data_IF_823759722945
#
_entry.id   IF_823759722945
#
_cell.length_a   1.000
_cell.length_b   1.000
_cell.length_c   1.000
_cell.angle_alpha   90.00
_cell.angle_beta   90.00
_cell.angle_gamma   90.00
#
_symmetry.space_group_name_H-M   'P 1'
#
loop_
_entity.id
_entity.type
_entity.pdbx_description
1 polymer ?
#
# COMPACT_ATOMS: atom_id res chain seq x y z
N UNK A 1 7.94 9.59 -20.90
CA UNK A 1 6.83 8.97 -21.31
C UNK A 1 6.57 7.89 -19.80
N UNK A 2 5.08 8.06 -19.13
CA UNK A 2 4.47 7.42 -18.16
C UNK A 2 3.89 5.88 -18.09
N UNK A 3 4.24 5.14 -19.53
CA UNK A 3 4.30 3.42 -19.30
C UNK A 3 3.93 3.10 -17.64
N UNK A 4 3.24 3.07 -17.29
CA UNK A 4 2.63 1.69 -16.50
C UNK A 4 3.71 0.76 -16.18
N UNK A 5 4.42 0.77 -15.13
CA UNK A 5 5.66 -0.73 -15.48
C UNK A 5 4.38 -1.73 -14.82
N UNK A 6 3.72 -2.02 -14.55
CA UNK A 6 3.15 -3.05 -13.92
C UNK A 6 2.21 -3.65 -15.38
N UNK A 7 1.85 -3.00 -16.22
CA UNK A 7 1.48 -3.74 -17.78
C UNK A 7 2.53 -4.81 -17.92
N UNK A 8 3.78 -4.72 -18.12
CA UNK A 8 4.85 -5.69 -18.47
C UNK A 8 4.98 -7.24 -17.43
N UNK A 9 4.81 -6.41 -16.24
CA UNK A 9 5.14 -7.44 -14.52
C UNK A 9 4.38 -8.36 -14.34
N UNK A 10 3.00 -7.31 -14.34
CA UNK A 10 1.84 -8.23 -14.29
C UNK A 10 1.74 -9.86 -14.22
N UNK A 11 2.20 -10.35 -15.79
CA UNK A 11 2.38 -11.66 -15.50
C UNK A 11 3.15 -12.48 -15.67
N UNK A 12 4.17 -12.06 -14.68
CA UNK A 12 5.53 -12.73 -14.37
C UNK A 12 5.00 -13.51 -13.19
N UNK A 13 4.82 -14.90 -13.77
CA UNK A 13 4.27 -16.33 -12.98
C UNK A 13 4.96 -16.32 -11.22
N UNK A 14 6.53 -15.84 -11.06
CA UNK A 14 7.22 -16.41 -10.31
C UNK A 14 7.83 -15.38 -9.59
N UNK A 15 6.99 -14.14 -9.48
CA UNK A 15 7.77 -12.92 -8.83
C UNK A 15 7.10 -13.00 -8.13
N UNK A 16 8.43 -13.22 -7.11
CA UNK A 16 7.85 -12.73 -5.21
C UNK A 16 8.17 -11.61 -4.40
N UNK A 17 8.74 -10.69 -4.67
CA UNK A 17 8.89 -9.45 -4.12
C UNK A 17 8.71 -8.63 -5.46
N UNK A 18 8.49 -7.38 -5.07
CA UNK A 18 8.40 -5.96 -6.04
C UNK A 18 8.55 -4.80 -5.08
N UNK A 19 9.96 -3.88 -5.40
CA UNK A 19 9.53 -2.59 -5.10
C UNK A 19 9.59 -1.79 -6.29
N UNK A 20 8.75 -0.34 -6.05
CA UNK A 20 8.39 0.58 -7.08
C UNK A 20 8.97 1.27 -6.94
N UNK A 21 9.48 2.44 -6.84
CA UNK A 21 10.58 3.91 -6.23
C UNK A 21 10.14 5.15 -7.57
N UNK A 22 10.53 5.85 -7.20
CA UNK A 22 9.90 6.99 -8.33
C UNK A 22 11.25 7.25 -9.63
N UNK A 23 12.24 6.34 -9.36
CA UNK A 23 13.01 6.01 -10.65
C UNK A 23 12.33 5.10 -11.64
N UNK A 24 11.73 4.55 -11.00
CA UNK A 24 11.37 3.77 -12.24
C UNK A 24 9.76 3.65 -12.38
N UNK A 25 8.79 4.86 -12.00
CA UNK A 25 7.96 5.31 -12.29
C UNK A 25 7.61 6.48 -11.71
N UNK A 26 6.99 7.39 -12.47
CA UNK A 26 6.56 9.03 -12.08
C UNK A 26 5.14 9.27 -12.43
N UNK A 27 4.47 8.19 -12.83
CA UNK A 27 3.10 8.54 -13.05
C UNK A 27 2.12 8.65 -11.90
N UNK A 28 0.78 9.63 -12.10
CA UNK A 28 -0.29 9.66 -11.05
C UNK A 28 -1.22 8.60 -11.04
N UNK A 29 -1.13 7.58 -11.22
CA UNK A 29 -1.74 6.13 -11.21
C UNK A 29 -1.06 5.06 -11.47
N UNK A 30 -1.19 3.81 -10.45
CA UNK A 30 -1.28 2.67 -10.29
C UNK A 30 -2.61 1.53 -10.82
N UNK A 31 -2.66 0.74 -11.38
CA UNK A 31 -3.40 -0.17 -11.46
C UNK A 31 -3.11 -1.77 -11.38
N UNK A 32 -3.54 -2.21 -10.17
CA UNK A 32 -2.79 -3.87 -9.75
C UNK A 32 -4.38 -4.48 -10.59
N UNK A 33 -4.15 -5.30 -11.52
CA UNK A 33 -5.25 -5.88 -12.11
C UNK A 33 -5.50 -6.99 -11.89
N UNK A 34 -6.92 -7.54 -11.89
CA UNK A 34 -6.77 -8.97 -11.56
C UNK A 34 -6.05 -10.01 -12.45
N UNK A 35 -5.92 -11.12 -11.35
CA UNK A 35 -5.10 -11.98 -11.79
C UNK A 35 -3.66 -11.40 -11.92
N UNK A 36 -3.62 -10.49 -11.44
CA UNK A 36 -1.97 -9.66 -11.77
C UNK A 36 -0.95 -10.21 -10.74
N UNK A 37 0.19 -10.66 -10.67
CA UNK A 37 1.13 -11.11 -9.39
C UNK A 37 0.92 -12.01 -8.76
N UNK A 38 0.70 -13.26 -9.38
CA UNK A 38 0.19 -14.41 -8.58
C UNK A 38 1.00 -15.00 -7.53
N UNK A 39 1.83 -15.08 -7.40
CA UNK A 39 2.63 -15.61 -6.61
C UNK A 39 3.22 -14.20 -5.88
N UNK A 40 3.24 -12.85 -5.91
CA UNK A 40 3.77 -12.00 -5.19
C UNK A 40 3.66 -11.97 -3.71
N UNK A 41 4.66 -11.95 -2.85
CA UNK A 41 4.30 -11.97 -1.69
C UNK A 41 4.79 -10.60 -0.70
N UNK A 42 5.51 -10.20 -1.06
CA UNK A 42 5.75 -8.42 -0.83
C UNK A 42 5.95 -6.92 -1.71
N UNK A 43 4.77 -6.28 -1.52
CA UNK A 43 4.94 -5.62 -2.21
C UNK A 43 5.25 -4.20 -1.71
N UNK A 44 6.56 -3.20 -2.22
CA UNK A 44 7.12 -2.10 -1.50
C UNK A 44 6.75 -0.56 -2.49
N UNK A 45 6.24 0.38 -1.90
CA UNK A 45 6.09 1.55 -3.03
C UNK A 45 6.80 2.73 -2.18
N UNK A 46 7.62 2.89 -2.85
CA UNK A 46 8.44 4.65 -2.37
C UNK A 46 8.57 5.63 -2.94
N UNK A 47 8.05 6.70 -2.33
CA UNK A 47 8.39 8.20 -3.24
C UNK A 47 7.84 8.18 -4.69
N UNK A 48 6.72 7.89 -4.26
CA UNK A 48 5.84 7.83 -5.55
C UNK A 48 5.22 9.17 -5.61
N UNK A 49 6.22 10.72 -6.04
CA UNK A 49 5.70 11.59 -5.48
C UNK A 49 3.85 12.33 -6.26
N UNK A 50 4.37 11.85 -7.17
CA UNK A 50 2.59 12.22 -7.61
C UNK A 50 1.40 11.07 -7.93
N UNK A 51 1.91 9.99 -7.58
CA UNK A 51 0.58 9.01 -7.39
C UNK A 51 0.32 9.56 -6.82
N UNK A 52 -1.55 9.36 -6.81
CA UNK A 52 -2.32 9.55 -6.25
C UNK A 52 -3.44 8.65 -6.46
N UNK A 53 -3.61 8.43 -7.08
CA UNK A 53 -4.27 7.10 -7.07
C UNK A 53 -3.82 5.24 -7.41
N UNK A 54 -4.35 4.63 -6.38
CA UNK A 54 -3.97 3.48 -6.43
C UNK A 54 -5.01 2.03 -6.43
N UNK A 55 -5.38 1.76 -7.56
CA UNK A 55 -6.33 0.79 -7.72
C UNK A 55 -5.93 -0.49 -7.60
N UNK A 56 -6.47 -1.71 -6.76
CA UNK A 56 -6.28 -2.90 -6.60
C UNK A 56 -7.62 -3.62 -6.86
N UNK A 57 -7.68 -4.34 -7.78
CA UNK A 57 -8.49 -5.50 -8.14
C UNK A 57 -8.92 -6.63 -7.33
N UNK A 58 -9.99 -6.58 -7.16
CA UNK A 58 -10.28 -7.87 -6.54
C UNK A 58 -9.57 -8.72 -7.24
N UNK A 59 -9.03 -9.86 -6.97
CA UNK A 59 -8.38 -10.92 -7.23
C UNK A 59 -6.61 -10.71 -8.07
N UNK A 60 -6.26 -9.22 -7.91
CA UNK A 60 -4.98 -9.06 -7.87
C UNK A 60 -4.43 -9.01 -6.23
N UNK A 61 -2.96 -9.42 -6.46
CA UNK A 61 -2.17 -10.02 -5.64
C UNK A 61 -2.51 -10.92 -4.52
N UNK A 62 -3.05 -12.08 -5.22
CA UNK A 62 -4.17 -12.97 -4.30
C UNK A 62 -3.22 -13.36 -2.84
N UNK A 63 -1.80 -13.84 -3.03
CA UNK A 63 -1.32 -13.86 -1.69
C UNK A 63 -0.12 -13.08 -1.43
N UNK A 64 -0.41 -11.68 -1.39
CA UNK A 64 0.58 -10.78 -0.84
C UNK A 64 0.00 -10.94 0.39
N UNK A 65 1.51 -10.84 1.30
CA UNK A 65 1.49 -10.91 2.60
C UNK A 65 1.84 -9.76 3.26
N UNK A 66 2.63 -8.90 2.72
CA UNK A 66 3.10 -7.61 3.42
C UNK A 66 2.75 -6.25 1.79
N UNK A 67 2.50 -5.29 2.56
CA UNK A 67 2.24 -4.22 1.51
C UNK A 67 3.18 -3.15 2.23
N UNK A 68 4.12 -2.18 1.71
CA UNK A 68 4.58 -1.25 2.39
C UNK A 68 4.97 0.03 1.41
N UNK A 69 3.97 1.33 2.09
CA UNK A 69 3.71 2.59 0.81
C UNK A 69 4.09 3.68 1.85
N UNK A 70 5.28 4.23 1.12
CA UNK A 70 5.42 5.51 2.51
C UNK A 70 6.22 6.91 1.34
N UNK A 71 6.17 7.57 1.63
CA UNK A 71 6.77 9.00 0.98
C UNK A 71 5.80 9.33 -0.49
N UNK A 72 4.86 8.79 -0.36
CA UNK A 72 3.67 8.94 -1.22
C UNK A 72 2.69 10.27 -1.33
N UNK A 73 3.29 11.24 -1.08
CA UNK A 73 2.64 12.47 -0.42
C UNK A 73 1.26 13.06 -0.75
N UNK A 74 1.11 12.56 -2.52
CA UNK A 74 0.06 13.01 -3.36
C UNK A 74 -1.02 11.95 -2.62
N UNK A 75 -0.77 10.63 -2.26
CA UNK A 75 -1.55 9.68 -1.66
C UNK A 75 -2.49 9.76 -0.83
N UNK A 76 -4.06 10.46 -1.07
CA UNK A 76 -4.29 11.40 0.52
C UNK A 76 -5.28 10.30 0.81
N UNK A 77 -5.54 9.05 0.13
CA UNK A 77 -6.94 8.47 0.82
C UNK A 77 -6.62 6.83 0.77
N UNK A 78 -6.41 6.35 1.81
CA UNK A 78 -6.10 4.86 1.66
C UNK A 78 -6.76 4.19 0.37
N UNK A 79 -6.21 3.33 -0.04
CA UNK A 79 -6.82 2.63 -1.74
C UNK A 79 -8.06 1.45 -0.83
N UNK A 80 -8.76 1.68 -1.79
CA UNK A 80 -9.78 0.81 -1.13
C UNK A 80 -9.88 -0.57 -1.29
N UNK A 81 -9.08 -0.83 -2.66
CA UNK A 81 -8.60 -2.11 -3.02
C UNK A 81 -7.78 -3.23 -2.11
N UNK A 82 -7.36 -2.56 -1.07
CA UNK A 82 -6.53 -3.26 0.18
C UNK A 82 -7.86 -3.78 0.94
N UNK A 83 -8.91 -3.66 0.79
CA UNK A 83 -9.73 -4.66 1.40
C UNK A 83 -9.91 -6.02 1.22
N UNK A 84 -9.71 -6.31 -0.10
CA UNK A 84 -9.53 -7.41 -1.51
C UNK A 84 -8.30 -8.17 -0.72
N UNK A 85 -7.30 -7.79 0.04
CA UNK A 85 -6.34 -8.53 0.27
C UNK A 85 -6.55 -9.19 1.62
N UNK A 86 -7.11 -10.36 0.95
CA UNK A 86 -7.26 -10.90 2.61
C UNK A 86 -6.08 -11.78 2.71
N UNK A 87 -5.04 -12.29 2.08
CA UNK A 87 -4.10 -13.28 2.79
C UNK A 87 -2.73 -11.79 3.85
N UNK A 88 -3.49 -10.36 3.86
CA UNK A 88 -2.49 -9.70 3.83
C UNK A 88 -1.75 -9.85 5.52
N UNK A 89 -1.04 -9.75 5.90
CA UNK A 89 -0.38 -10.01 7.57
C UNK A 89 0.12 -8.99 8.54
N UNK A 90 0.80 -8.16 7.41
CA UNK A 90 1.03 -7.11 7.59
C UNK A 90 0.99 -5.85 6.54
N UNK A 91 0.72 -4.66 7.07
CA UNK A 91 0.53 -3.23 6.30
C UNK A 91 1.34 -1.97 7.09
N UNK A 92 2.67 -1.56 6.42
CA UNK A 92 3.09 -0.51 6.74
C UNK A 92 2.87 0.64 6.45
N UNK A 93 2.94 1.97 6.91
CA UNK A 93 2.77 3.51 5.95
C UNK A 93 3.85 4.12 6.91
N UNK A 94 4.75 4.70 5.84
CA UNK A 94 6.16 5.37 6.24
C UNK A 94 5.70 7.07 6.00
N UNK A 95 5.69 7.95 6.82
CA UNK A 95 5.60 8.93 6.14
C UNK A 95 4.62 9.91 5.40
N UNK A 96 3.31 8.79 5.06
CA UNK A 96 2.19 9.36 4.48
C UNK A 96 1.34 10.54 4.62
N UNK A 97 0.98 11.07 3.87
CA UNK A 97 0.00 12.07 4.57
C UNK A 97 -0.76 12.21 5.49
N UNK A 98 -1.60 13.06 6.15
CA UNK A 98 -1.90 13.45 7.71
C UNK A 98 -3.47 12.39 7.15
N UNK A 99 -3.99 13.27 6.12
CA UNK A 99 -5.47 12.94 5.65
C UNK A 99 -5.35 11.40 5.44
N UNK A 100 -4.27 10.51 4.79
CA UNK A 100 -4.17 9.38 4.37
C UNK A 100 -4.88 8.55 6.40
N UNK A 101 -3.70 9.04 6.93
CA UNK A 101 -3.60 8.39 8.30
C UNK A 101 -4.62 8.71 9.27
N UNK A 102 -5.35 9.88 9.34
CA UNK A 102 -7.03 10.17 9.70
C UNK A 102 -7.90 8.98 9.39
N UNK A 103 -7.51 8.64 7.97
CA UNK A 103 -8.67 7.80 7.77
C UNK A 103 -8.56 6.19 8.28
N UNK A 104 -7.34 5.99 8.50
CA UNK A 104 -7.40 4.78 9.41
C UNK A 104 -7.69 5.15 11.05
N UNK A 105 -8.13 5.55 11.68
CA UNK A 105 -8.12 5.86 13.02
C UNK A 105 -8.99 4.90 13.13
N UNK A 106 -8.88 3.69 14.01
CA UNK A 106 -10.10 2.41 14.48
C UNK A 106 -11.46 3.36 14.96
N UNK A 107 -11.51 4.36 15.38
CA UNK A 107 -12.82 5.01 15.95
C UNK A 107 -13.16 6.15 15.24
N UNK A 108 -12.25 7.07 14.21
CA UNK A 108 -13.32 7.83 13.94
C UNK A 108 -12.86 7.96 12.23
N UNK A 109 -12.02 7.35 12.18
CA UNK A 109 -11.36 6.93 10.55
C UNK A 109 -12.51 6.23 9.77
N UNK A 110 -12.95 7.15 8.84
CA UNK A 110 -13.91 6.55 7.63
C UNK A 110 -13.82 5.31 6.58
N UNK A 111 -12.46 4.85 6.90
CA UNK A 111 -11.28 4.28 5.60
C UNK A 111 -10.53 2.97 6.78
N UNK A 112 -11.19 2.50 8.24
CA UNK A 112 -10.62 1.81 8.87
C UNK A 112 -11.13 0.44 8.61
N UNK A 113 -12.35 0.10 8.08
CA UNK A 113 -12.87 -0.72 7.46
C UNK A 113 -11.94 -1.56 6.44
N UNK A 114 -11.65 -0.67 5.38
CA UNK A 114 -10.30 -1.48 4.15
C UNK A 114 -9.18 -1.81 4.76
N UNK A 115 -8.73 -1.89 5.82
CA UNK A 115 -7.82 -2.39 6.65
C UNK A 115 -7.69 -3.51 8.03
N UNK A 116 -9.08 -3.30 8.45
CA UNK A 116 -9.66 -4.05 9.47
C UNK A 116 -9.25 -5.75 9.34
N UNK A 117 -8.98 -6.40 8.81
CA UNK A 117 -8.71 -7.65 8.11
C UNK A 117 -7.22 -7.91 8.31
N UNK A 118 -6.65 -6.84 8.56
CA UNK A 118 -4.92 -7.00 8.06
C UNK A 118 -4.45 -7.01 9.95
N UNK A 119 -3.61 -7.81 10.39
CA UNK A 119 -3.13 -8.46 11.65
C UNK A 119 -2.43 -6.59 12.08
N UNK A 120 -1.29 -6.51 11.43
CA UNK A 120 -0.53 -5.51 11.44
C UNK A 120 -0.40 -4.35 11.09
N UNK A 121 -0.87 -3.35 11.59
CA UNK A 121 -0.78 -1.95 10.47
C UNK A 121 0.10 -0.73 11.73
N UNK A 122 1.20 -0.72 10.74
CA UNK A 122 2.28 0.18 11.76
C UNK A 122 2.45 1.52 10.59
N UNK A 123 2.14 2.78 11.37
CA UNK A 123 2.12 4.14 11.17
C UNK A 123 3.35 5.01 11.75
N UNK A 124 4.67 5.04 10.45
CA UNK A 124 5.86 5.34 10.88
C UNK A 124 6.14 7.03 10.64
N UNK A 125 6.96 7.83 11.33
CA UNK A 125 7.13 9.26 10.58
C UNK A 125 9.10 9.07 10.49
N UNK A 126 9.73 9.15 9.60
CA UNK A 126 11.12 9.45 9.40
C UNK A 126 11.41 10.73 9.22
N UNK A 127 10.80 11.38 8.97
CA UNK A 127 11.60 12.61 7.34
C UNK A 127 11.40 13.37 8.01
N UNK A 128 10.89 13.74 9.47
CA UNK A 128 11.24 15.44 10.31
C UNK A 128 12.67 15.36 10.93
N UNK A 129 13.14 15.84 11.15
CA UNK A 129 14.87 15.79 12.38
C UNK A 129 14.65 14.81 13.82
N UNK A 130 13.24 15.06 14.33
CA UNK A 130 13.16 14.07 15.11
C UNK A 130 11.74 12.87 14.85
N UNK A 131 12.41 11.60 14.53
CA UNK A 131 11.50 10.45 14.34
C UNK A 131 10.42 10.28 15.47
N UNK A 132 8.97 10.55 14.32
CA UNK A 132 8.15 9.95 15.43
C UNK A 132 7.31 8.58 14.81
N UNK A 133 7.47 7.90 16.38
CA UNK A 133 6.48 6.68 15.98
C UNK A 133 4.97 6.54 16.72
N UNK A 134 4.43 6.32 15.22
CA UNK A 134 3.40 6.07 15.83
C UNK A 134 3.25 4.88 16.33
N UNK A 135 1.92 4.32 17.50
CA UNK A 135 2.13 3.60 17.48
C UNK A 135 1.88 2.50 16.83
N UNK A 136 1.88 1.14 16.79
CA UNK A 136 1.98 0.08 15.70
C UNK A 136 0.51 -0.23 16.57
N UNK A 137 -0.43 -0.46 15.40
CA UNK A 137 -1.94 -0.72 16.35
C UNK A 137 -1.83 -2.40 15.49
N UNK A 138 -2.23 -3.20 16.31
CA UNK A 138 -2.77 -4.35 16.01
C UNK A 138 -4.15 -4.82 15.93
N UNK A 139 -4.47 -5.11 14.35
CA UNK A 139 -6.40 -5.04 14.78
C UNK A 139 -6.04 -6.40 15.03
N UNK A 140 -7.20 -6.46 15.77
CA UNK A 140 -7.69 -7.55 16.88
C UNK A 140 -7.84 -8.62 15.84
N UNK A 141 -7.44 -9.88 16.06
CA UNK A 141 -7.57 -11.19 15.40
C UNK A 141 -8.98 -11.50 16.11
N UNK A 142 -9.92 -11.31 16.22
CA UNK A 142 -10.94 -12.21 16.94
C UNK A 142 -11.21 -13.14 16.26
#
# INVERSE_FOLDING_TARGET
MNDDPLNALQNLPNLLELKISEKAYNGEQLHFKIGGFPKLKKLSLLHLHVLNSLMIDEGALPILEILSIGLCLELKVVPSGIYHLRNLKELRFHDMPQEFEEGLDPEQGQRYWIVEHVPIVSLTRFVLDITVLRPTFSVPSI
#
